data_IF_781903033730
#
_entry.id   IF_781903033730
#
_cell.length_a   1.000
_cell.length_b   1.000
_cell.length_c   1.000
_cell.angle_alpha   90.00
_cell.angle_beta   90.00
_cell.angle_gamma   90.00
#
_symmetry.space_group_name_H-M   'P 1'
#
loop_
_entity.id
_entity.type
_entity.pdbx_description
1 polymer ?
#
# COMPACT_ATOMS: atom_id res chain seq x y z
N UNK A 1 53.57 4.60 -12.98
CA UNK A 1 51.87 5.19 -14.28
C UNK A 1 50.66 4.91 -12.89
N UNK A 2 49.96 5.56 -13.14
CA UNK A 2 48.53 5.35 -12.64
C UNK A 2 47.34 4.28 -12.64
N UNK A 3 47.15 3.94 -11.49
CA UNK A 3 45.95 2.62 -11.54
C UNK A 3 44.95 3.45 -12.03
N UNK A 4 43.98 2.62 -13.19
CA UNK A 4 42.78 2.67 -13.60
C UNK A 4 41.76 1.09 -12.94
N UNK A 5 41.68 1.25 -11.66
CA UNK A 5 40.68 0.04 -11.66
C UNK A 5 39.56 1.14 -11.30
N UNK A 6 38.65 0.24 -12.63
CA UNK A 6 37.29 1.04 -13.13
C UNK A 6 36.32 0.51 -11.82
N UNK A 7 36.19 1.73 -11.11
CA UNK A 7 34.92 1.63 -10.40
C UNK A 7 33.46 1.82 -11.06
N UNK A 8 33.30 0.31 -11.36
CA UNK A 8 31.92 0.54 -12.28
C UNK A 8 31.15 0.17 -11.25
N UNK A 9 30.00 1.02 -10.43
CA UNK A 9 28.85 1.30 -10.13
C UNK A 9 28.15 0.13 -9.51
N UNK A 10 28.69 -0.09 -8.31
CA UNK A 10 27.41 -0.71 -7.17
C UNK A 10 26.32 0.18 -6.96
N UNK A 11 25.49 0.49 -7.59
CA UNK A 11 24.22 0.95 -8.06
C UNK A 11 23.45 0.48 -8.56
N UNK A 12 22.81 -1.10 -8.36
CA UNK A 12 21.82 -2.03 -8.73
C UNK A 12 21.53 -2.49 -7.65
N UNK A 13 21.94 -2.84 -6.26
CA UNK A 13 21.62 -3.59 -5.63
C UNK A 13 20.77 -3.77 -4.10
N UNK A 14 19.79 -2.18 -4.42
CA UNK A 14 19.13 -1.84 -3.00
C UNK A 14 16.85 -1.98 -3.84
N UNK A 15 17.76 -1.95 -5.38
CA UNK A 15 16.00 -2.14 -5.62
C UNK A 15 15.72 -3.50 -6.05
N UNK A 16 16.43 -4.80 -5.25
CA UNK A 16 15.73 -6.24 -5.89
C UNK A 16 15.56 -6.44 -4.11
N UNK A 17 14.49 -5.40 -3.23
CA UNK A 17 14.07 -6.18 -2.18
C UNK A 17 12.98 -5.39 -2.27
N UNK A 18 12.19 -4.88 -3.39
CA UNK A 18 11.09 -4.56 -3.81
C UNK A 18 10.27 -5.33 -4.05
N UNK A 19 10.49 -6.22 -4.80
CA UNK A 19 10.09 -7.47 -5.91
C UNK A 19 9.33 -8.71 -5.26
N UNK A 20 8.26 -8.51 -5.57
CA UNK A 20 7.78 -10.02 -5.50
C UNK A 20 6.54 -10.14 -4.27
N UNK A 21 6.15 -9.45 -3.79
CA UNK A 21 4.49 -9.64 -2.93
C UNK A 21 3.84 -8.99 -3.71
N UNK A 22 2.48 -9.26 -4.25
CA UNK A 22 1.39 -9.41 -5.09
C UNK A 22 0.42 -8.90 -3.57
N UNK A 23 -0.12 -7.76 -3.77
CA UNK A 23 -1.42 -7.49 -3.04
C UNK A 23 -2.43 -8.49 -2.49
N UNK A 24 -2.66 -9.01 -1.58
CA UNK A 24 -3.79 -10.17 -0.91
C UNK A 24 -4.55 -9.45 -0.37
N UNK A 25 -5.47 -10.39 0.01
CA UNK A 25 -6.88 -10.15 0.22
C UNK A 25 -6.67 -9.84 1.83
N UNK A 26 -7.06 -9.28 2.73
CA UNK A 26 -6.90 -9.05 3.76
C UNK A 26 -8.78 -8.66 4.65
N UNK A 27 -9.51 -9.22 4.87
CA UNK A 27 -10.24 -9.11 6.22
C UNK A 27 -9.93 -8.37 7.32
N UNK A 28 -10.63 -6.99 7.46
CA UNK A 28 -9.92 -6.28 8.74
C UNK A 28 -11.00 -5.62 9.67
N UNK A 29 -11.13 -5.55 10.89
CA UNK A 29 -12.00 -5.25 11.53
C UNK A 29 -11.75 -3.92 12.24
N UNK A 30 -12.93 -2.60 12.03
CA UNK A 30 -12.44 -1.31 12.13
C UNK A 30 -14.23 -1.06 12.94
N UNK A 31 -14.24 -0.87 14.14
CA UNK A 31 -15.47 -0.31 14.81
C UNK A 31 -16.44 -1.09 14.53
N UNK A 32 -16.16 -2.71 15.01
CA UNK A 32 -17.16 -4.01 15.35
C UNK A 32 -17.47 -3.91 13.59
N UNK A 33 -17.15 -3.70 12.37
CA UNK A 33 -17.54 -4.14 11.22
C UNK A 33 -16.55 -4.95 10.47
N UNK A 34 -16.36 -5.24 9.83
CA UNK A 34 -15.79 -6.68 8.71
C UNK A 34 -15.80 -5.23 7.71
N UNK A 35 -14.32 -4.78 7.13
CA UNK A 35 -14.05 -5.15 5.58
C UNK A 35 -13.31 -5.83 4.83
N UNK A 36 -13.36 -6.05 3.55
CA UNK A 36 -12.68 -6.55 2.99
C UNK A 36 -11.78 -5.77 1.97
N UNK A 37 -10.92 -5.86 2.18
CA UNK A 37 -9.67 -4.58 1.67
C UNK A 37 -8.45 -5.84 1.07
N UNK A 38 -7.56 -4.48 0.52
CA UNK A 38 -6.19 -5.44 -0.42
C UNK A 38 -5.09 -4.78 0.62
N UNK A 39 -4.68 -5.65 0.54
CA UNK A 39 -3.18 -5.25 1.57
C UNK A 39 -2.15 -5.20 0.81
N UNK A 40 -0.93 -3.98 0.89
CA UNK A 40 0.03 -4.08 -0.12
C UNK A 40 1.85 -4.21 0.96
N UNK A 41 2.38 -4.81 1.01
CA UNK A 41 3.55 -5.29 2.00
C UNK A 41 4.59 -3.91 1.26
N UNK A 42 3.83 -2.89 0.72
CA UNK A 42 4.64 -1.56 0.28
C UNK A 42 3.27 -0.42 0.24
N UNK A 43 4.35 0.61 0.17
CA UNK A 43 3.43 2.16 0.20
C UNK A 43 2.47 1.77 -1.20
N UNK A 44 1.54 1.81 -1.26
CA UNK A 44 0.55 2.56 -2.09
C UNK A 44 0.78 3.62 -2.55
N UNK A 45 0.97 4.46 -3.83
CA UNK A 45 0.99 6.06 -4.41
C UNK A 45 3.04 5.53 -5.25
N UNK A 46 3.26 7.26 -5.41
CA UNK A 46 4.39 6.96 -6.22
C UNK A 46 5.24 7.26 -5.26
N UNK A 47 4.79 7.52 -4.10
CA UNK A 47 6.06 8.31 -2.79
C UNK A 47 5.90 7.64 -1.65
N UNK A 48 6.47 7.12 -0.44
CA UNK A 48 6.13 6.54 0.65
C UNK A 48 5.88 7.83 1.38
N UNK A 49 4.83 8.05 2.35
CA UNK A 49 4.89 8.81 3.33
C UNK A 49 3.74 8.44 4.11
N UNK A 50 3.92 9.09 5.54
CA UNK A 50 4.55 10.11 6.12
C UNK A 50 6.29 9.69 6.42
N UNK A 51 6.55 10.75 6.68
CA UNK A 51 8.49 10.64 7.11
C UNK A 51 8.11 10.61 8.74
N UNK A 52 8.02 9.54 9.20
CA UNK A 52 8.06 9.15 10.89
C UNK A 52 9.06 10.12 11.90
N UNK A 53 8.94 10.89 12.27
CA UNK A 53 10.04 11.22 13.65
C UNK A 53 9.82 10.96 15.10
N UNK A 54 10.63 9.68 14.96
CA UNK A 54 10.69 9.18 16.70
C UNK A 54 11.84 9.84 17.32
N UNK A 55 11.83 11.29 17.86
CA UNK A 55 12.50 12.17 18.37
C UNK A 55 13.84 11.83 17.88
N UNK A 56 13.93 12.23 16.31
CA UNK A 56 15.02 11.79 15.51
C UNK A 56 16.78 12.54 16.21
N UNK A 57 16.34 13.80 17.14
CA UNK A 57 17.92 14.74 16.75
C UNK A 57 18.10 14.35 18.85
N UNK A 58 17.69 13.10 19.60
CA UNK A 58 18.34 12.40 20.70
C UNK A 58 18.52 11.30 20.49
N UNK A 59 19.28 11.10 21.04
CA UNK A 59 19.98 9.33 21.48
C UNK A 59 18.96 8.92 22.50
N UNK A 60 18.84 7.60 21.91
CA UNK A 60 18.04 6.52 22.99
C UNK A 60 16.82 6.18 22.14
N UNK A 61 15.97 5.78 23.13
CA UNK A 61 14.61 5.25 22.78
C UNK A 61 13.25 5.26 23.37
N UNK A 62 11.98 5.23 22.43
CA UNK A 62 10.93 6.27 22.64
C UNK A 62 9.93 4.73 23.01
N UNK A 63 9.29 5.00 23.63
CA UNK A 63 8.19 3.82 24.12
C UNK A 63 6.93 4.85 23.04
N UNK A 64 6.44 3.93 22.22
CA UNK A 64 5.03 3.85 20.96
C UNK A 64 3.96 2.79 21.79
N UNK A 65 3.15 3.50 20.98
CA UNK A 65 1.74 2.40 21.63
C UNK A 65 1.43 1.66 19.65
N UNK A 66 1.59 0.26 19.97
CA UNK A 66 0.82 -0.39 18.82
C UNK A 66 0.05 -1.31 18.85
N UNK A 67 -0.44 -2.30 17.80
CA UNK A 67 -1.03 -3.26 17.87
C UNK A 67 -0.84 -4.80 17.55
N UNK A 68 -1.12 -6.01 18.00
CA UNK A 68 -0.27 -7.63 17.30
C UNK A 68 -1.24 -7.75 16.17
N UNK A 69 -1.91 -6.56 15.67
CA UNK A 69 -2.14 -7.25 14.46
C UNK A 69 -3.11 -6.42 13.39
N UNK A 70 -2.35 -6.51 12.20
CA UNK A 70 -2.95 -5.40 11.33
C UNK A 70 -4.18 -5.67 10.93
N UNK A 71 -5.15 -6.46 11.22
CA UNK A 71 -6.22 -6.79 11.06
C UNK A 71 -7.15 -6.29 12.28
N UNK A 72 -7.07 -6.15 12.98
CA UNK A 72 -7.66 -5.42 14.68
C UNK A 72 -6.99 -4.59 15.17
N UNK A 73 -7.69 -3.49 16.04
CA UNK A 73 -7.34 -2.47 16.77
C UNK A 73 -7.44 -3.17 17.87
N UNK A 74 -7.40 -4.19 18.21
CA UNK A 74 -8.27 -4.33 19.40
C UNK A 74 -6.87 -4.28 20.98
N UNK A 75 -5.75 -5.00 20.69
CA UNK A 75 -4.90 -4.94 21.47
C UNK A 75 -3.82 -4.29 21.56
N UNK A 76 -3.28 -3.28 21.94
CA UNK A 76 -2.51 -2.10 22.63
C UNK A 76 -1.27 -3.00 23.15
N UNK A 77 -0.35 -2.63 22.75
CA UNK A 77 0.76 -2.84 23.46
C UNK A 77 2.10 -1.53 23.25
N UNK A 78 2.60 -1.91 24.57
CA UNK A 78 3.66 -0.65 24.36
C UNK A 78 4.99 -1.09 23.90
N UNK A 79 5.89 -0.67 22.94
CA UNK A 79 6.43 -0.73 22.09
C UNK A 79 7.98 0.27 22.56
N UNK A 80 9.11 -0.09 22.89
CA UNK A 80 10.41 0.41 22.72
C UNK A 80 10.91 0.22 21.79
N UNK A 81 11.65 1.48 20.71
CA UNK A 81 11.43 1.89 19.26
C UNK A 81 12.77 2.55 19.80
N UNK A 82 14.19 2.96 19.02
CA UNK A 82 15.13 3.33 19.05
C UNK A 82 14.53 4.77 18.61
N UNK A 83 15.08 5.75 19.23
CA UNK A 83 15.64 7.45 18.32
C UNK A 83 15.68 7.72 17.03
N UNK A 84 14.97 7.91 16.16
CA UNK A 84 15.46 7.62 14.53
C UNK A 84 14.27 8.30 14.04
N UNK A 85 14.52 8.65 12.39
CA UNK A 85 13.80 9.06 11.30
C UNK A 85 13.13 7.39 10.66
N UNK A 86 11.95 7.56 10.63
CA UNK A 86 11.44 5.91 10.35
C UNK A 86 11.10 6.09 8.50
N UNK A 87 11.44 5.76 7.74
CA UNK A 87 11.25 5.50 6.38
C UNK A 87 11.99 4.59 5.35
N UNK A 88 11.28 4.42 4.05
CA UNK A 88 11.86 3.55 3.12
C UNK A 88 13.45 4.46 2.45
N UNK A 89 13.38 5.47 2.82
CA UNK A 89 14.44 6.21 2.27
C UNK A 89 15.36 6.85 3.59
N UNK A 90 15.66 5.66 4.70
CA UNK A 90 16.15 6.27 6.01
C UNK A 90 17.66 5.41 5.56
N UNK A 91 18.53 6.04 5.83
CA UNK A 91 19.60 5.50 5.97
C UNK A 91 20.40 4.88 7.19
N UNK A 92 19.82 4.72 7.80
CA UNK A 92 20.01 3.84 8.76
C UNK A 92 19.44 2.65 9.32
N UNK A 93 19.62 1.40 9.63
CA UNK A 93 18.84 -0.29 9.15
C UNK A 93 17.90 0.09 9.95
N UNK A 94 18.03 0.82 11.41
CA UNK A 94 16.94 0.33 12.69
C UNK A 94 15.75 1.51 12.16
N UNK A 95 15.77 2.29 11.37
CA UNK A 95 15.15 3.19 10.63
C UNK A 95 14.26 2.46 9.46
N UNK A 96 14.55 1.37 8.60
CA UNK A 96 14.08 1.05 7.36
C UNK A 96 13.10 -0.26 8.27
N UNK A 97 11.68 0.61 7.59
CA UNK A 97 10.20 -0.27 8.13
C UNK A 97 9.78 -0.89 7.00
N UNK A 98 9.12 -1.92 7.70
CA UNK A 98 7.70 -2.45 6.40
C UNK A 98 6.93 -1.95 6.48
N UNK A 99 6.60 -1.18 5.40
CA UNK A 99 5.09 -1.10 5.47
C UNK A 99 4.19 -1.46 5.22
N UNK A 100 2.47 -1.39 5.40
CA UNK A 100 1.35 -1.86 5.33
C UNK A 100 0.38 -1.04 4.36
N UNK A 101 0.05 -0.74 3.02
CA UNK A 101 -0.89 -0.35 2.73
C UNK A 101 -2.47 -1.13 2.82
N UNK A 102 -3.05 -0.99 3.58
CA UNK A 102 -4.48 -1.24 3.42
C UNK A 102 -5.62 -0.27 2.67
N UNK A 103 -5.90 -0.36 1.54
CA UNK A 103 -6.12 0.36 0.10
C UNK A 103 -7.34 0.12 0.54
N UNK A 104 -8.50 1.65 0.53
CA UNK A 104 -9.70 0.85 0.35
C UNK A 104 -10.06 0.80 -1.08
N UNK A 105 -10.75 -0.18 -1.24
CA UNK A 105 -11.08 -1.00 -2.64
C UNK A 105 -12.28 -0.57 -2.85
N UNK A 106 -13.06 -0.51 -4.40
CA UNK A 106 -13.84 0.33 -5.10
C UNK A 106 -14.30 -1.21 -5.56
N UNK A 107 -15.68 -1.41 -6.70
CA UNK A 107 -16.10 -2.13 -7.10
C UNK A 107 -17.42 -1.71 -8.00
N UNK A 108 -17.44 -2.24 -9.35
CA UNK A 108 -17.88 -1.96 -10.50
C UNK A 108 -18.87 -2.84 -11.36
N UNK A 109 -19.94 -2.53 -11.47
CA UNK A 109 -20.89 -3.58 -12.80
C UNK A 109 -20.35 -2.97 -14.34
N UNK A 110 -20.51 -3.90 -14.88
CA UNK A 110 -20.43 -3.63 -16.44
C UNK A 110 -21.82 -3.52 -16.67
N UNK A 111 -22.59 -2.21 -16.86
CA UNK A 111 -23.78 -1.91 -17.11
C UNK A 111 -24.12 -2.04 -18.85
N UNK A 112 -23.49 -1.77 -19.61
CA UNK A 112 -23.29 -1.54 -21.01
C UNK A 112 -22.59 -1.98 -21.51
N UNK A 113 -22.17 -2.70 -23.14
CA UNK A 113 -21.42 -3.18 -23.65
C UNK A 113 -20.45 -2.25 -23.97
N UNK A 114 -19.02 -2.76 -23.50
CA UNK A 114 -18.11 -2.16 -23.90
C UNK A 114 -17.30 -2.08 -25.42
N UNK A 115 -17.14 -0.79 -25.93
CA UNK A 115 -17.18 -0.83 -27.29
C UNK A 115 -15.04 -1.23 -27.26
N UNK A 116 -14.47 -1.57 -28.51
CA UNK A 116 -13.34 -2.05 -28.82
C UNK A 116 -12.00 -1.28 -28.29
N UNK A 117 -12.24 0.13 -28.58
CA UNK A 117 -11.44 1.03 -27.75
C UNK A 117 -10.71 0.99 -26.63
N UNK A 118 -12.38 0.81 -26.16
CA UNK A 118 -11.99 0.81 -24.62
C UNK A 118 -11.39 -0.76 -23.80
N UNK A 119 -12.45 -1.63 -24.33
CA UNK A 119 -11.27 -3.34 -24.25
C UNK A 119 -10.08 -3.37 -24.54
N UNK A 120 -9.52 -2.71 -25.73
CA UNK A 120 -7.90 -2.83 -25.14
C UNK A 120 -7.15 -2.31 -24.20
N UNK A 121 -7.83 -1.59 -23.70
CA UNK A 121 -7.21 -1.08 -22.21
C UNK A 121 -7.06 -1.78 -21.29
N UNK A 122 -7.62 -2.71 -21.12
CA UNK A 122 -7.83 -4.19 -20.25
C UNK A 122 -6.39 -5.07 -20.88
N UNK A 123 -5.55 -5.94 -19.71
CA UNK A 123 -4.78 -6.27 -19.82
C UNK A 123 -5.43 -7.48 -18.78
N UNK A 124 -5.29 -8.92 -20.01
CA UNK A 124 -6.14 -9.75 -19.15
C UNK A 124 -5.13 -11.08 -19.13
N UNK A 125 -4.57 -11.40 -18.11
CA UNK A 125 -3.78 -12.54 -18.09
C UNK A 125 -4.07 -13.76 -18.52
N UNK A 126 -5.28 -13.83 -19.01
CA UNK A 126 -6.15 -14.86 -19.79
C UNK A 126 -6.59 -14.41 -21.12
N UNK A 127 -6.45 -14.46 -22.20
CA UNK A 127 -6.54 -14.23 -23.55
C UNK A 127 -8.00 -14.85 -23.97
N UNK A 128 -8.54 -15.32 -23.42
CA UNK A 128 -10.07 -16.18 -23.91
C UNK A 128 -10.69 -15.43 -22.84
N UNK A 129 -10.82 -14.46 -22.20
CA UNK A 129 -11.93 -13.81 -21.57
C UNK A 129 -12.22 -12.24 -22.18
N UNK A 130 -13.67 -12.53 -22.54
CA UNK A 130 -14.40 -10.80 -22.91
C UNK A 130 -14.82 -10.28 -21.87
N UNK A 131 -14.55 -9.23 -21.24
CA UNK A 131 -15.42 -8.07 -20.98
C UNK A 131 -16.85 -7.97 -21.24
N UNK A 132 -18.07 -8.75 -20.53
CA UNK A 132 -19.35 -8.08 -20.93
C UNK A 132 -20.74 -7.58 -19.80
N UNK A 133 -21.79 -7.28 -20.29
CA UNK A 133 -22.58 -6.63 -19.45
C UNK A 133 -22.90 -8.08 -18.75
N UNK A 134 -22.98 -7.75 -17.33
CA UNK A 134 -23.68 -8.43 -16.05
C UNK A 134 -22.08 -8.71 -15.07
N UNK A 135 -20.76 -8.62 -15.83
CA UNK A 135 -19.57 -9.29 -15.09
C UNK A 135 -19.25 -7.93 -14.09
N UNK A 136 -18.38 -8.27 -12.90
CA UNK A 136 -17.89 -7.18 -12.07
C UNK A 136 -16.83 -7.62 -12.40
N UNK A 137 -16.05 -5.51 -11.96
CA UNK A 137 -14.92 -5.56 -11.24
C UNK A 137 -14.58 -5.73 -10.08
N UNK A 138 -13.99 -5.82 -9.40
CA UNK A 138 -14.67 -6.06 -8.10
C UNK A 138 -12.82 -6.09 -7.27
N UNK A 139 -12.36 -5.27 -5.93
CA UNK A 139 -11.40 -5.12 -5.36
C UNK A 139 -10.23 -4.09 -6.50
N UNK A 140 -11.30 -3.08 -6.64
CA UNK A 140 -10.22 -2.00 -7.22
C UNK A 140 -9.10 -1.18 -6.90
N UNK A 141 -8.12 -1.21 -7.19
CA UNK A 141 -7.02 -0.42 -6.14
C UNK A 141 -6.45 -0.37 -7.58
N UNK A 142 -5.66 1.25 -7.23
CA UNK A 142 -4.49 2.19 -7.90
C UNK A 142 -2.96 1.36 -7.63
N UNK A 143 -2.24 1.03 -9.13
CA UNK A 143 -1.33 0.01 -8.62
C UNK A 143 -0.13 1.30 -8.38
N UNK A 144 0.35 1.69 -9.80
CA UNK A 144 1.26 2.58 -10.31
C UNK A 144 1.25 3.35 -11.34
N UNK A 145 2.18 4.30 -11.62
CA UNK A 145 2.07 5.36 -13.07
C UNK A 145 0.42 5.28 -13.86
N UNK A 146 -0.79 5.01 -13.30
CA UNK A 146 -1.49 5.51 -14.02
C UNK A 146 -1.91 4.19 -14.49
N UNK A 147 -1.97 3.22 -13.65
CA UNK A 147 -2.54 1.87 -14.00
C UNK A 147 -3.60 1.89 -12.19
N UNK A 148 -4.25 0.51 -12.95
CA UNK A 148 -5.03 0.27 -11.24
C UNK A 148 -5.17 -1.32 -11.52
N UNK A 149 -5.56 -1.93 -10.90
CA UNK A 149 -5.98 -3.63 -10.94
C UNK A 149 -6.70 -4.07 -10.15
N UNK A 150 -7.57 -5.07 -11.04
CA UNK A 150 -8.56 -5.62 -10.69
C UNK A 150 -9.05 -6.63 -10.54
N UNK A 151 -9.89 -7.40 -10.22
CA UNK A 151 -10.65 -8.90 -10.42
C UNK A 151 -11.80 -8.64 -11.07
N UNK A 152 -11.54 -9.32 -12.36
CA UNK A 152 -13.04 -9.81 -13.25
C UNK A 152 -13.64 -10.95 -12.55
N UNK A 153 -14.75 -10.57 -12.28
CA UNK A 153 -15.78 -11.48 -11.29
C UNK A 153 -16.91 -11.88 -12.63
N UNK A 154 -17.21 -12.86 -12.91
CA UNK A 154 -18.61 -13.71 -13.64
C UNK A 154 -19.44 -14.71 -12.89
N UNK A 155 -20.18 -14.96 -13.19
CA UNK A 155 -21.38 -15.96 -12.49
C UNK A 155 -20.88 -17.07 -12.28
N UNK A 156 -20.26 -17.58 -13.58
CA UNK A 156 -19.42 -18.81 -13.97
C UNK A 156 -18.47 -19.29 -14.10
N UNK A 157 -17.38 -18.41 -13.87
CA UNK A 157 -15.74 -18.16 -14.48
C UNK A 157 -15.25 -18.27 -12.86
N UNK A 158 -13.93 -18.60 -13.08
CA UNK A 158 -13.13 -17.95 -11.85
C UNK A 158 -12.96 -16.66 -11.82
N UNK A 159 -12.10 -16.14 -10.97
CA UNK A 159 -12.20 -14.48 -10.69
C UNK A 159 -10.52 -14.76 -11.56
N UNK A 160 -10.48 -13.46 -12.31
CA UNK A 160 -9.11 -13.34 -12.68
C UNK A 160 -8.40 -12.16 -13.07
N UNK A 161 -7.50 -11.69 -12.71
CA UNK A 161 -6.74 -10.50 -12.15
C UNK A 161 -6.42 -9.75 -13.59
N UNK A 162 -6.82 -8.38 -13.66
CA UNK A 162 -7.23 -7.46 -14.46
C UNK A 162 -5.91 -5.99 -14.04
N UNK A 163 -5.53 -5.36 -14.96
CA UNK A 163 -4.70 -4.03 -15.08
C UNK A 163 -5.86 -3.37 -16.02
N UNK A 164 -5.36 -2.25 -15.79
CA UNK A 164 -6.57 -0.98 -16.33
C UNK A 164 -5.72 0.50 -16.19
N UNK A 165 -6.22 1.20 -17.46
CA UNK A 165 -5.94 3.05 -16.92
C UNK A 165 -6.49 3.46 -15.39
N UNK A 166 -5.81 3.84 -14.89
CA UNK A 166 -6.68 4.20 -13.48
C UNK A 166 -8.11 5.51 -13.57
N UNK A 167 -7.98 6.00 -14.74
CA UNK A 167 -8.98 6.98 -14.95
C UNK A 167 -10.07 6.26 -15.63
N UNK A 168 -10.36 4.84 -16.28
CA UNK A 168 -11.13 4.00 -17.46
C UNK A 168 -12.49 4.07 -16.35
N UNK A 169 -12.54 4.51 -15.30
CA UNK A 169 -14.36 4.42 -14.51
C UNK A 169 -14.35 5.71 -14.59
N UNK A 170 -14.01 6.88 -14.70
CA UNK A 170 -14.31 8.26 -14.28
C UNK A 170 -14.21 8.88 -15.65
N UNK A 171 -13.73 8.04 -17.14
CA UNK A 171 -13.85 8.55 -18.21
C UNK A 171 -15.38 7.61 -19.56
N UNK A 172 -15.63 6.28 -18.48
CA UNK A 172 -16.72 5.45 -19.04
C UNK A 172 -17.72 5.34 -18.07
N UNK A 173 -18.74 6.48 -17.10
CA UNK A 173 -19.13 6.50 -16.04
C UNK A 173 -21.19 5.58 -16.49
N UNK A 174 -20.84 5.93 -17.89
CA UNK A 174 -22.01 5.27 -18.13
C UNK A 174 -22.19 3.69 -18.87
N UNK A 175 -20.80 3.18 -18.52
CA UNK A 175 -20.24 1.70 -18.81
C UNK A 175 -20.10 0.88 -17.41
N UNK A 176 -19.33 1.64 -16.89
CA UNK A 176 -19.06 1.10 -15.53
C UNK A 176 -20.05 2.01 -13.77
N UNK A 177 -20.81 0.60 -13.54
CA UNK A 177 -21.50 2.00 -12.25
C UNK A 177 -20.90 1.31 -11.04
N UNK A 178 -20.60 2.21 -10.13
CA UNK A 178 -19.97 1.79 -9.26
C UNK A 178 -20.82 1.02 -8.40
N UNK A 179 -20.43 -0.16 -7.52
CA UNK A 179 -20.78 -1.02 -6.48
C UNK A 179 -21.11 -0.22 -5.22
N UNK A 180 -22.32 0.15 -4.37
CA UNK A 180 -22.26 0.47 -3.34
C UNK A 180 -20.68 0.70 -2.12
N UNK A 181 -20.32 1.64 -1.42
CA UNK A 181 -19.02 1.88 -0.96
C UNK A 181 -19.61 1.34 0.46
N UNK A 182 -20.15 0.50 0.66
CA UNK A 182 -20.86 -0.43 2.41
C UNK A 182 -19.72 -0.78 3.24
N UNK A 183 -18.58 -2.01 1.72
CA UNK A 183 -18.24 -2.41 2.43
C UNK A 183 -16.54 -2.21 2.54
N UNK A 184 -16.34 -1.44 1.82
CA UNK A 184 -14.56 -0.95 1.99
C UNK A 184 -14.74 0.76 3.16
N UNK A 185 -13.29 0.63 3.40
CA UNK A 185 -12.77 1.76 4.17
C UNK A 185 -13.22 3.08 3.29
N UNK A 186 -13.49 4.54 4.20
CA UNK A 186 -13.58 5.73 3.49
C UNK A 186 -12.20 5.91 2.68
N UNK A 187 -11.04 5.65 3.37
CA UNK A 187 -9.80 5.71 3.20
C UNK A 187 -8.72 4.91 3.58
N UNK A 188 -7.59 5.13 2.23
CA UNK A 188 -6.71 4.77 2.71
C UNK A 188 -6.20 4.39 4.22
N UNK A 189 -5.62 3.13 4.64
CA UNK A 189 -4.86 2.94 5.77
C UNK A 189 -2.98 2.74 5.75
N UNK A 190 -2.04 3.60 6.15
CA UNK A 190 -0.86 3.56 6.16
C UNK A 190 -0.51 2.87 7.31
N UNK A 191 0.67 2.01 7.25
CA UNK A 191 0.89 1.17 8.59
C UNK A 191 2.21 0.54 8.52
N UNK A 192 3.14 0.72 10.12
CA UNK A 192 4.33 0.78 10.06
C UNK A 192 4.33 -0.77 10.89
N UNK A 193 5.14 -1.59 10.35
CA UNK A 193 5.36 -2.77 11.08
C UNK A 193 6.95 -2.50 12.04
N UNK A 194 7.15 -2.52 13.06
CA UNK A 194 8.09 -2.18 13.74
C UNK A 194 8.53 -3.23 15.00
N UNK A 195 10.06 -3.01 15.14
CA UNK A 195 10.87 -4.13 15.93
C UNK A 195 10.86 -3.30 17.20
N UNK A 196 10.03 -4.22 18.48
CA UNK A 196 10.71 -3.55 19.54
C UNK A 196 11.86 -3.84 20.09
N UNK A 197 12.46 -3.43 20.89
CA UNK A 197 13.83 -3.22 21.65
C UNK A 197 12.99 -4.97 22.73
N UNK A 198 12.24 -5.30 23.08
CA UNK A 198 11.48 -6.56 23.62
C UNK A 198 11.56 -7.62 23.14
N UNK A 199 12.35 -7.21 21.39
CA UNK A 199 12.21 -8.79 20.97
C UNK A 199 10.85 -9.36 20.00
N UNK A 200 9.96 -8.19 20.20
CA UNK A 200 8.56 -8.50 19.56
C UNK A 200 8.22 -7.38 18.79
N UNK A 201 7.34 -7.69 17.19
CA UNK A 201 6.97 -6.96 16.64
C UNK A 201 5.28 -6.09 16.88
N UNK A 202 5.14 -4.84 16.58
CA UNK A 202 4.22 -4.53 16.41
C UNK A 202 3.69 -4.10 14.94
N UNK A 203 2.18 -3.59 15.11
CA UNK A 203 1.64 -2.67 13.61
C UNK A 203 1.22 -1.73 14.04
N UNK A 204 1.57 -0.49 13.56
CA UNK A 204 1.00 0.90 14.39
C UNK A 204 0.60 1.91 12.99
N UNK A 205 -0.62 2.00 12.88
CA UNK A 205 -1.21 3.19 11.74
C UNK A 205 -0.55 4.63 12.07
N UNK A 206 -0.22 4.88 11.09
CA UNK A 206 0.89 6.32 10.81
C UNK A 206 0.28 7.70 11.63
N UNK A 207 -1.19 7.74 11.47
CA UNK A 207 -2.11 8.84 12.14
C UNK A 207 -2.43 8.06 13.49
N UNK A 208 -2.05 6.67 14.21
CA UNK A 208 -1.97 6.61 15.31
C UNK A 208 -0.39 6.66 15.94
N UNK A 209 0.28 6.49 15.69
CA UNK A 209 1.61 7.03 15.79
C UNK A 209 2.14 8.32 15.81
N UNK A 210 1.43 9.39 15.25
CA UNK A 210 1.77 10.27 15.14
C UNK A 210 0.93 11.19 16.19
N UNK A 211 0.02 10.82 16.36
CA UNK A 211 -0.68 10.93 17.53
C UNK A 211 0.22 10.90 18.96
N UNK A 212 0.92 10.45 19.01
CA UNK A 212 1.98 9.92 20.54
C UNK A 212 3.00 10.99 20.85
N UNK A 213 2.68 11.24 22.05
CA UNK A 213 3.50 12.18 22.48
C UNK A 213 4.78 12.53 22.18
N UNK A 214 5.48 13.49 21.48
CA UNK A 214 6.83 13.42 21.18
C UNK A 214 7.05 12.67 19.46
N UNK A 215 5.84 12.22 18.91
CA UNK A 215 6.27 11.79 17.52
C UNK A 215 5.74 12.89 16.38
N UNK A 216 6.53 13.03 15.44
CA UNK A 216 6.29 14.22 14.70
C UNK A 216 6.29 14.16 13.46
N UNK A 217 5.37 14.33 12.12
CA UNK A 217 6.13 13.83 10.83
C UNK A 217 7.09 14.64 10.57
N UNK A 218 7.67 13.84 9.62
CA UNK A 218 9.72 14.69 8.84
C UNK A 218 8.78 15.53 7.58
N UNK A 219 9.95 15.58 6.74
CA UNK A 219 9.81 16.20 5.35
C UNK A 219 9.91 15.03 4.46
N UNK A 220 9.99 14.82 3.17
CA UNK A 220 10.13 14.83 1.53
C UNK A 220 10.79 15.74 1.51
N UNK A 221 12.14 15.94 1.04
CA UNK A 221 12.93 17.03 0.80
C UNK A 221 13.23 16.88 -0.94
N UNK A 222 12.96 15.43 -1.52
CA UNK A 222 13.21 14.76 -2.68
C UNK A 222 13.46 13.37 -3.08
N UNK A 223 13.10 13.29 -4.48
CA UNK A 223 13.16 11.44 -4.69
C UNK A 223 14.07 10.88 -3.79
N UNK A 224 14.50 9.79 -2.92
CA UNK A 224 15.28 9.60 -1.78
C UNK A 224 16.14 10.63 -0.56
N UNK A 225 14.94 11.66 -0.35
CA UNK A 225 16.12 12.62 0.52
C UNK A 225 14.73 12.98 1.31
N UNK A 226 14.89 12.34 2.98
CA UNK A 226 14.07 12.68 3.89
C UNK A 226 14.90 13.42 5.00
N UNK A 227 14.14 14.62 5.76
CA UNK A 227 14.43 14.80 6.91
C UNK A 227 13.74 15.18 7.92
N UNK A 228 13.89 15.77 9.07
CA UNK A 228 13.15 16.28 10.51
C UNK A 228 12.79 17.46 9.67
#
# INVERSE_FOLDING_TARGET
MISKILSFTLLFSVISLAQDIKPYKLDIVRNGKVYHQVASSFWASEYPSPVININAHKKGTTNIKGYDSLREKTKLKVCEVENGLYHPWAKKPNSVINFYTITAVESYDIVKNIPSDIKQNFILDDTKRVLKVGDKIINVVYGAEGYSQGVLRSNKKADILIDFPATIFEENPTIFKQIEKSSTLEKNEQWLHLECKQGYKVFVEDKDLLSQKGIKEGEIRGYGDISI
#
